data_IF_717968521345
#
_entry.id   IF_717968521345
#
_cell.length_a   1.000
_cell.length_b   1.000
_cell.length_c   1.000
_cell.angle_alpha   90.00
_cell.angle_beta   90.00
_cell.angle_gamma   90.00
#
_symmetry.space_group_name_H-M   'P 1'
#
loop_
_entity.id
_entity.type
_entity.pdbx_description
1 polymer ?
#
# COMPACT_ATOMS: atom_id res chain seq x y z
N UNK A 1 3.19 5.35 10.33
CA UNK A 1 2.20 5.03 11.87
C UNK A 1 2.50 6.41 12.49
N UNK A 2 1.42 6.94 12.59
CA UNK A 2 1.12 8.23 12.73
C UNK A 2 0.94 8.98 13.82
N UNK A 3 1.64 9.31 14.98
CA UNK A 3 1.59 10.27 16.50
C UNK A 3 1.17 11.48 15.93
N UNK A 4 -0.27 11.24 16.90
CA UNK A 4 -1.38 12.20 17.23
C UNK A 4 -0.65 12.98 18.64
N UNK A 5 -0.52 14.20 18.16
CA UNK A 5 -0.59 14.97 19.43
C UNK A 5 -1.58 15.43 20.51
N UNK A 6 -1.83 15.68 21.75
CA UNK A 6 -2.65 16.60 22.50
C UNK A 6 -4.40 16.63 22.17
N UNK A 7 -4.22 16.95 20.86
CA UNK A 7 -5.46 17.42 20.48
C UNK A 7 -6.49 16.41 19.60
N UNK A 8 -7.40 15.91 19.81
CA UNK A 8 -8.10 15.12 18.94
C UNK A 8 -8.30 15.36 17.14
N UNK A 9 -7.86 16.10 16.91
CA UNK A 9 -8.41 16.90 15.69
C UNK A 9 -7.13 17.66 15.56
N UNK A 10 -5.81 17.46 15.05
CA UNK A 10 -4.50 18.02 15.01
C UNK A 10 -4.38 18.01 13.51
N UNK A 11 -3.10 18.75 13.13
CA UNK A 11 -2.61 18.57 11.69
C UNK A 11 -1.90 16.77 10.95
N UNK A 12 -1.81 16.09 12.34
CA UNK A 12 -1.74 14.97 11.31
C UNK A 12 -3.25 13.94 10.98
N UNK A 13 -4.20 14.18 11.53
CA UNK A 13 -5.52 14.62 10.62
C UNK A 13 -5.79 14.43 9.52
N UNK A 14 -5.42 15.62 9.12
CA UNK A 14 -5.31 16.62 8.07
C UNK A 14 -4.13 16.14 7.10
N UNK A 15 -3.01 15.45 7.60
CA UNK A 15 -2.31 14.98 6.97
C UNK A 15 -2.73 13.63 6.66
N UNK A 16 -2.94 12.64 7.52
CA UNK A 16 -3.96 11.49 7.06
C UNK A 16 -5.35 11.51 6.26
N UNK A 17 -5.86 12.71 6.38
CA UNK A 17 -7.01 12.69 4.98
C UNK A 17 -6.22 12.41 3.84
N UNK A 18 -4.82 14.07 3.60
CA UNK A 18 -4.43 13.75 2.10
C UNK A 18 -3.87 12.93 1.91
N UNK A 19 -3.35 12.13 2.75
CA UNK A 19 -2.31 10.78 2.15
C UNK A 19 -3.43 10.16 1.59
N UNK A 20 -4.56 9.57 2.22
CA UNK A 20 -5.44 8.34 1.83
C UNK A 20 -6.31 9.26 0.47
N UNK A 21 -6.44 10.90 0.19
CA UNK A 21 -7.09 11.12 -0.36
C UNK A 21 -6.29 11.36 -1.79
N UNK A 22 -4.60 11.51 -2.24
CA UNK A 22 -4.05 11.32 -3.02
C UNK A 22 -3.90 10.21 -3.35
N UNK A 23 -3.08 9.60 -2.55
CA UNK A 23 -2.79 7.55 -2.52
C UNK A 23 -4.15 7.39 -3.32
N UNK A 24 -5.29 7.20 -2.88
CA UNK A 24 -6.47 6.33 -3.40
C UNK A 24 -7.13 6.68 -4.18
N UNK A 25 -6.42 8.02 -4.83
CA UNK A 25 -7.63 8.84 -6.01
C UNK A 25 -6.99 8.16 -7.39
N UNK A 26 -7.97 8.48 -8.42
CA UNK A 26 -7.57 8.62 -9.94
C UNK A 26 -6.65 9.55 -10.26
N UNK A 27 -6.13 9.85 -11.48
CA UNK A 27 -5.81 11.12 -12.02
C UNK A 27 -6.58 12.11 -12.11
N UNK A 28 -7.80 12.14 -11.95
CA UNK A 28 -8.98 13.23 -11.96
C UNK A 28 -9.09 14.10 -10.65
N UNK A 29 -9.09 12.77 -9.79
CA UNK A 29 -9.17 13.19 -8.43
C UNK A 29 -8.18 13.81 -7.48
N UNK A 30 -6.61 13.28 -8.04
CA UNK A 30 -5.43 13.56 -8.07
C UNK A 30 -4.80 14.93 -8.63
N UNK A 31 -5.43 15.67 -9.43
CA UNK A 31 -5.21 16.66 -10.05
C UNK A 31 -5.88 18.15 -8.87
N UNK A 32 -7.14 17.65 -8.58
CA UNK A 32 -7.30 18.74 -7.64
C UNK A 32 -6.47 18.79 -5.64
N UNK A 33 -5.39 17.83 -5.62
CA UNK A 33 -4.80 17.70 -4.64
C UNK A 33 -3.42 18.37 -4.66
N UNK A 34 -3.38 19.13 -6.57
CA UNK A 34 -2.26 19.47 -6.77
C UNK A 34 -2.32 21.18 -6.93
N UNK A 35 -1.04 21.40 -7.39
CA UNK A 35 -1.56 22.94 -8.02
C UNK A 35 -1.19 22.44 -9.80
N UNK A 36 -2.27 23.32 -10.18
CA UNK A 36 -2.10 23.30 -11.84
C UNK A 36 -0.59 23.28 -12.62
N UNK A 37 0.53 24.06 -12.13
CA UNK A 37 2.17 23.51 -12.63
C UNK A 37 2.62 21.88 -12.40
N UNK A 38 1.61 21.52 -11.58
CA UNK A 38 2.37 20.34 -11.11
C UNK A 38 1.16 19.20 -11.24
N UNK A 39 0.41 19.53 -12.19
CA UNK A 39 -0.54 17.83 -12.64
C UNK A 39 -0.31 16.76 -13.65
N UNK A 40 1.20 17.34 -13.78
CA UNK A 40 1.93 16.14 -14.64
C UNK A 40 2.46 14.85 -13.37
N UNK A 41 2.18 15.48 -12.01
CA UNK A 41 2.88 14.31 -11.02
C UNK A 41 1.29 13.40 -10.91
N UNK A 42 -0.09 13.91 -11.54
CA UNK A 42 -1.94 13.24 -11.66
C UNK A 42 -1.47 12.26 -11.51
N UNK A 43 -0.93 11.79 -12.25
CA UNK A 43 -0.98 10.27 -13.16
C UNK A 43 -0.80 9.19 -12.59
N UNK A 44 -1.08 7.92 -12.14
CA UNK A 44 -1.10 6.99 -11.94
C UNK A 44 0.56 6.12 -11.71
N UNK A 45 0.80 6.17 -13.17
CA UNK A 45 1.97 5.52 -13.37
C UNK A 45 3.55 6.61 -13.16
N UNK A 46 2.87 7.77 -12.56
CA UNK A 46 3.83 9.01 -12.32
C UNK A 46 4.31 9.00 -10.40
N UNK A 47 3.07 8.42 -10.09
CA UNK A 47 3.40 8.49 -8.40
C UNK A 47 4.20 7.51 -8.17
N UNK A 48 5.45 7.28 -7.67
CA UNK A 48 6.40 6.28 -7.07
C UNK A 48 5.17 6.06 -5.11
N UNK A 49 5.31 7.37 -5.03
CA UNK A 49 4.91 7.36 -3.22
C UNK A 49 4.95 8.91 -2.02
N UNK A 50 4.40 8.75 -1.45
CA UNK A 50 4.36 10.62 -0.48
C UNK A 50 4.94 9.62 0.75
N UNK A 51 6.07 10.49 0.74
CA UNK A 51 6.25 9.77 2.41
C UNK A 51 6.36 10.89 3.19
N UNK A 52 5.59 10.37 4.13
CA UNK A 52 5.87 11.44 5.87
C UNK A 52 6.77 11.72 6.32
N UNK A 53 7.01 13.24 6.95
CA UNK A 53 7.58 13.17 7.74
C UNK A 53 9.20 13.34 7.33
N UNK A 54 9.72 13.92 6.27
CA UNK A 54 10.98 13.44 5.62
C UNK A 54 11.68 14.65 6.13
N UNK A 55 12.82 14.58 6.88
CA UNK A 55 14.30 15.70 6.59
C UNK A 55 14.55 16.20 5.47
N UNK A 56 14.41 17.06 5.01
CA UNK A 56 14.81 17.82 3.65
C UNK A 56 16.44 18.52 3.64
N UNK A 57 16.24 18.94 4.63
CA UNK A 57 17.72 19.75 4.71
C UNK A 57 17.12 20.29 6.03
N UNK A 58 18.53 21.40 6.57
CA UNK A 58 17.94 22.47 7.16
C UNK A 58 17.54 23.90 7.25
N UNK A 59 17.35 24.37 8.34
CA UNK A 59 16.64 25.85 8.37
C UNK A 59 17.54 26.50 8.62
N UNK A 60 17.30 27.63 8.23
CA UNK A 60 18.35 28.92 8.25
C UNK A 60 18.98 29.65 9.29
N UNK A 61 17.90 29.17 10.40
CA UNK A 61 18.09 29.68 11.80
C UNK A 61 19.10 28.20 12.67
N UNK A 62 19.24 27.13 11.63
CA UNK A 62 20.21 25.85 12.60
C UNK A 62 18.76 24.69 12.50
N UNK A 63 19.36 23.41 12.95
CA UNK A 63 18.18 22.38 13.18
C UNK A 63 17.89 21.94 12.06
N UNK A 64 17.04 20.58 11.74
CA UNK A 64 16.79 20.10 10.92
C UNK A 64 15.23 20.88 9.88
N UNK A 65 14.88 20.76 8.86
CA UNK A 65 13.72 21.12 8.13
C UNK A 65 13.01 19.78 8.18
N UNK A 66 11.78 19.63 8.59
CA UNK A 66 11.21 18.58 8.33
C UNK A 66 9.67 18.67 7.59
N UNK A 67 9.86 18.19 6.41
CA UNK A 67 8.60 18.27 5.89
C UNK A 67 7.29 17.64 6.25
N UNK A 68 6.18 18.18 6.09
CA UNK A 68 5.24 17.03 6.23
C UNK A 68 4.71 15.81 5.21
N UNK A 69 5.29 16.27 4.08
CA UNK A 69 5.34 14.86 2.65
C UNK A 69 6.61 15.18 2.00
N UNK A 70 6.71 14.21 1.61
CA UNK A 70 7.64 14.41 0.42
C UNK A 70 7.48 13.19 -0.86
N UNK A 71 7.05 14.06 -2.48
CA UNK A 71 5.86 13.19 -2.77
C UNK A 71 7.20 13.03 -3.87
N UNK A 72 7.24 11.25 -4.29
CA UNK A 72 8.46 10.93 -5.04
C UNK A 72 7.74 10.36 -6.06
N UNK A 73 8.05 10.96 -7.40
CA UNK A 73 7.83 10.22 -8.83
C UNK A 73 8.70 8.92 -9.15
N UNK A 74 8.05 8.34 -10.03
CA UNK A 74 8.42 7.42 -10.65
C UNK A 74 9.90 7.38 -11.50
N UNK A 75 11.14 7.02 -11.45
CA UNK A 75 12.59 6.94 -12.18
C UNK A 75 11.88 7.32 -13.96
N UNK A 76 11.17 6.62 -14.07
CA UNK A 76 11.03 7.01 -15.84
C UNK A 76 10.23 8.11 -16.09
N UNK A 77 9.67 9.10 -14.95
CA UNK A 77 8.75 10.40 -15.47
C UNK A 77 9.96 11.19 -15.77
N UNK A 78 11.19 11.32 -15.10
CA UNK A 78 12.06 12.28 -15.05
C UNK A 78 11.68 13.88 -14.13
N UNK A 79 11.02 14.09 -13.29
CA UNK A 79 10.26 14.64 -12.72
C UNK A 79 11.16 14.46 -11.10
N UNK A 80 11.20 16.17 -10.70
CA UNK A 80 12.08 15.92 -9.38
C UNK A 80 10.85 15.85 -7.99
N UNK A 81 11.65 15.34 -7.15
CA UNK A 81 10.80 15.19 -5.89
C UNK A 81 10.31 16.48 -5.65
N UNK A 82 8.58 16.46 -4.72
CA UNK A 82 7.99 17.64 -4.31
C UNK A 82 7.90 17.52 -3.17
N UNK A 83 8.52 18.77 -2.24
CA UNK A 83 8.05 18.85 -0.59
C UNK A 83 6.31 19.37 -0.43
N UNK A 84 5.76 18.83 0.34
CA UNK A 84 4.56 19.64 0.52
C UNK A 84 4.50 19.53 2.15
N UNK A 85 3.79 21.20 2.13
CA UNK A 85 3.58 21.27 3.59
C UNK A 85 2.22 21.01 4.05
N UNK A 86 1.83 20.61 4.98
CA UNK A 86 -0.04 21.01 5.29
C UNK A 86 0.16 21.91 6.78
N UNK A 87 -1.02 22.51 6.39
CA UNK A 87 -1.64 24.17 7.60
C UNK A 87 -2.75 23.55 7.49
N UNK A 88 -3.40 23.71 8.79
CA UNK A 88 -5.01 24.36 8.34
C UNK A 88 -5.46 25.73 8.12
N UNK A 89 -4.88 26.71 8.17
CA UNK A 89 -4.70 28.61 7.57
C UNK A 89 -3.03 28.26 7.00
N UNK A 90 -3.14 28.62 5.80
CA UNK A 90 -2.12 29.12 5.00
C UNK A 90 -1.26 30.37 6.11
N UNK A 91 -2.03 31.08 6.25
CA UNK A 91 -1.38 31.73 7.82
C UNK A 91 -0.62 31.28 8.28
N UNK A 92 -0.29 30.26 9.32
CA UNK A 92 0.19 29.82 9.41
C UNK A 92 1.56 29.51 9.19
N UNK A 93 1.65 29.41 7.61
CA UNK A 93 3.03 28.60 6.73
C UNK A 93 3.16 30.38 6.87
N UNK A 94 2.81 31.31 6.46
CA UNK A 94 3.43 32.70 5.99
C UNK A 94 4.07 33.21 7.47
N UNK A 95 3.45 33.00 8.77
CA UNK A 95 4.90 33.17 9.89
C UNK A 95 5.95 32.40 9.62
N UNK A 96 6.22 31.53 8.81
CA UNK A 96 7.31 30.83 9.07
C UNK A 96 8.15 30.62 7.57
N UNK A 97 8.28 31.97 7.99
CA UNK A 97 9.38 32.31 6.14
C UNK A 97 11.11 31.73 6.17
N UNK A 98 11.29 31.11 7.21
CA UNK A 98 12.80 30.15 7.00
C UNK A 98 12.23 29.10 6.76
N UNK A 99 11.30 28.62 5.94
CA UNK A 99 10.88 27.23 5.37
C UNK A 99 10.53 27.41 3.74
N UNK A 100 10.41 29.21 3.43
CA UNK A 100 10.41 29.62 1.94
C UNK A 100 10.86 28.89 1.12
N UNK A 101 12.23 28.62 1.47
CA UNK A 101 13.45 28.26 0.48
C UNK A 101 13.19 26.88 0.51
N UNK A 102 12.52 26.05 1.01
CA UNK A 102 12.37 24.16 0.68
C UNK A 102 11.10 24.11 -0.13
N UNK A 103 10.42 24.96 -0.75
CA UNK A 103 9.14 25.44 -1.90
C UNK A 103 9.23 26.09 -2.48
N UNK A 104 9.99 26.79 -2.68
CA UNK A 104 10.15 28.05 -3.91
C UNK A 104 11.48 27.81 -5.00
N UNK A 105 11.68 26.71 -4.89
CA UNK A 105 12.79 26.40 -6.25
C UNK A 105 14.07 26.95 -5.53
N UNK A 106 14.46 27.59 -4.44
CA UNK A 106 15.94 28.20 -4.19
C UNK A 106 16.33 26.81 -3.60
N UNK A 107 16.34 25.93 -2.87
CA UNK A 107 16.90 24.22 -2.30
C UNK A 107 15.70 23.55 -2.81
N UNK A 108 14.73 23.71 -3.17
CA UNK A 108 13.79 22.53 -3.24
C UNK A 108 12.88 22.71 -3.74
N UNK A 109 11.76 22.25 -4.36
CA UNK A 109 10.21 22.61 -5.37
C UNK A 109 9.10 21.78 -4.05
N UNK A 110 8.24 22.58 -4.09
CA UNK A 110 6.79 22.31 -3.30
C UNK A 110 5.90 23.16 -3.28
N UNK A 111 4.68 22.68 -2.59
CA UNK A 111 3.85 23.74 -2.09
C UNK A 111 3.39 23.55 -0.97
N UNK A 112 2.13 24.03 -0.60
CA UNK A 112 1.38 24.01 0.45
C UNK A 112 0.23 23.73 0.32
N UNK A 113 -0.21 23.06 1.18
CA UNK A 113 -1.71 22.21 1.40
C UNK A 113 -2.31 23.06 2.55
N UNK A 114 -3.52 23.61 2.06
CA UNK A 114 -4.30 24.36 3.24
C UNK A 114 -5.75 23.94 3.13
N UNK A 115 -6.21 23.96 4.43
CA UNK A 115 -8.00 24.08 4.02
C UNK A 115 -8.46 25.46 3.80
N UNK A 116 -9.25 25.26 2.78
CA UNK A 116 -9.85 26.98 2.34
C UNK A 116 -10.93 27.60 3.10
N UNK A 117 -10.37 29.24 2.71
CA UNK A 117 -11.00 29.76 4.32
C UNK A 117 -11.16 30.90 2.95
N UNK A 118 -12.66 31.13 3.25
CA UNK A 118 -13.75 32.00 2.09
C UNK A 118 -13.31 33.51 2.40
N UNK A 119 -12.70 33.62 3.28
CA UNK A 119 -11.46 35.41 3.55
C UNK A 119 -10.19 35.66 2.68
N UNK A 120 -9.97 34.43 3.17
CA UNK A 120 -7.97 34.23 2.80
C UNK A 120 -7.51 33.18 1.89
N UNK A 121 -7.38 32.99 0.44
CA UNK A 121 -6.78 31.85 0.07
C UNK A 121 -6.07 32.25 -1.22
N UNK A 122 -5.03 33.00 -1.05
CA UNK A 122 -4.24 32.93 -2.39
C UNK A 122 -3.86 31.88 -2.99
N UNK A 123 -3.95 32.04 -4.00
CA UNK A 123 -3.15 30.90 -4.91
C UNK A 123 -1.67 30.77 -5.21
N UNK A 124 -0.79 31.77 -4.77
CA UNK A 124 0.56 31.50 -4.43
C UNK A 124 1.08 32.79 -3.08
N UNK A 125 2.19 31.94 -2.79
CA UNK A 125 2.77 32.76 -1.87
C UNK A 125 4.22 33.40 -2.02
N UNK A 126 4.81 33.80 -1.00
CA UNK A 126 6.67 33.89 -1.30
C UNK A 126 6.48 34.93 -3.11
N UNK A 127 5.64 36.10 -3.20
CA UNK A 127 5.98 36.99 -4.30
C UNK A 127 5.46 35.83 -6.08
N UNK A 128 4.64 34.99 -5.97
CA UNK A 128 4.25 34.32 -6.39
C UNK A 128 4.86 32.62 -6.93
N UNK A 129 5.85 32.23 -5.76
CA UNK A 129 6.83 31.27 -6.23
C UNK A 129 6.23 29.96 -5.52
N UNK A 130 5.66 30.41 -4.61
CA UNK A 130 4.85 28.85 -3.75
C UNK A 130 3.58 28.42 -4.14
N UNK A 131 3.44 27.87 -4.64
CA UNK A 131 1.99 27.33 -4.90
C UNK A 131 0.99 26.87 -3.92
N UNK A 132 -0.40 27.55 -4.36
CA UNK A 132 -1.17 26.80 -2.75
C UNK A 132 -2.19 25.66 -3.17
N UNK A 133 -2.36 24.92 -2.71
CA UNK A 133 -3.93 24.24 -3.24
C UNK A 133 -4.79 23.57 -1.59
N UNK A 134 -6.01 24.29 -2.06
CA UNK A 134 -7.16 24.25 -0.46
C UNK A 134 -7.95 22.81 -0.68
N UNK A 135 -7.60 22.73 0.44
CA UNK A 135 -8.95 21.32 0.82
C UNK A 135 -10.15 22.28 0.94
N UNK A 136 -11.13 21.24 0.24
CA UNK A 136 -12.91 21.48 0.97
C UNK A 136 -13.46 21.15 2.26
N UNK A 137 -13.60 21.86 3.44
CA UNK A 137 -13.99 21.85 4.09
C UNK A 137 -14.92 21.00 4.01
N UNK A 138 -15.93 20.85 3.87
CA UNK A 138 -17.35 19.96 3.84
C UNK A 138 -16.74 18.64 3.52
N UNK A 139 -15.98 18.41 2.61
CA UNK A 139 -14.91 17.26 2.15
C UNK A 139 -14.44 16.38 3.54
N UNK A 140 -13.83 17.14 3.92
CA UNK A 140 -13.07 16.96 4.83
C UNK A 140 -13.87 16.46 6.25
N UNK A 141 -15.00 17.04 6.83
CA UNK A 141 -15.75 16.80 7.34
C UNK A 141 -16.77 15.25 7.28
N UNK A 142 -16.76 15.19 6.19
CA UNK A 142 -17.39 13.70 5.65
C UNK A 142 -16.54 13.04 5.64
N UNK A 143 -15.24 12.95 5.35
CA UNK A 143 -14.19 11.82 5.57
C UNK A 143 -14.20 11.37 7.06
N UNK A 144 -13.85 13.01 7.98
CA UNK A 144 -13.60 12.65 9.11
C UNK A 144 -14.87 11.73 9.88
N UNK A 145 -16.10 12.33 9.98
CA UNK A 145 -17.01 11.49 10.58
C UNK A 145 -16.98 9.76 9.56
N UNK A 146 -16.77 9.41 8.55
CA UNK A 146 -16.94 8.15 8.42
C UNK A 146 -15.49 6.94 8.81
N UNK A 147 -14.41 8.22 9.06
CA UNK A 147 -13.25 7.88 10.14
C UNK A 147 -12.73 7.87 11.46
N UNK A 148 -13.90 8.65 11.99
CA UNK A 148 -13.70 8.45 13.28
C UNK A 148 -13.61 7.91 14.76
N UNK A 149 -14.02 6.87 14.09
CA UNK A 149 -13.86 5.52 15.46
C UNK A 149 -12.48 5.15 14.83
N UNK A 150 -11.65 5.25 13.98
CA UNK A 150 -10.54 4.45 13.66
C UNK A 150 -9.22 6.17 14.22
N UNK A 151 -10.04 6.82 13.88
CA UNK A 151 -9.04 8.11 14.21
C UNK A 151 -8.70 8.03 15.69
N UNK A 152 -9.93 7.91 16.33
CA UNK A 152 -10.07 7.87 18.12
C UNK A 152 -9.34 7.18 18.53
N UNK A 153 -9.89 5.47 18.10
CA UNK A 153 -9.34 4.30 18.78
C UNK A 153 -7.76 4.33 18.75
N UNK A 154 -7.13 4.63 17.59
CA UNK A 154 -5.77 5.01 17.11
C UNK A 154 -5.04 5.84 18.17
N UNK A 155 -5.83 7.04 18.55
CA UNK A 155 -5.18 7.75 19.33
C UNK A 155 -5.24 7.06 20.71
N UNK A 156 -6.06 7.02 21.40
CA UNK A 156 -6.37 5.66 22.57
C UNK A 156 -5.54 4.92 22.74
N UNK A 157 -5.24 3.80 21.58
CA UNK A 157 -4.13 2.84 21.87
C UNK A 157 -2.96 3.22 21.93
N UNK A 158 -2.41 4.73 21.21
CA UNK A 158 -1.07 4.89 21.28
C UNK A 158 -0.88 5.33 22.59
N UNK A 159 -1.87 6.17 23.42
CA UNK A 159 -1.70 6.96 24.44
C UNK A 159 -1.73 5.66 25.70
N UNK A 160 -2.31 4.49 25.31
CA UNK A 160 -2.72 3.50 26.63
C UNK A 160 -1.50 2.33 26.26
N UNK A 161 -0.64 2.47 24.99
CA UNK A 161 0.50 1.48 25.24
C UNK A 161 -0.32 0.20 24.44
N UNK A 162 -1.54 0.06 23.62
CA UNK A 162 -1.83 -1.01 23.52
C UNK A 162 -2.12 -0.78 21.94
N UNK A 163 -2.74 -1.81 21.35
CA UNK A 163 -3.32 -2.25 19.69
C UNK A 163 -4.55 -1.62 19.51
N UNK A 164 -4.61 -0.63 18.59
CA UNK A 164 -5.76 -0.26 17.69
C UNK A 164 -6.78 -1.25 17.29
N UNK A 165 -7.77 -0.89 17.94
CA UNK A 165 -8.77 -1.42 17.28
C UNK A 165 -10.02 -1.75 16.42
N UNK A 166 -9.43 -2.30 15.14
CA UNK A 166 -10.57 -1.89 13.99
C UNK A 166 -12.16 -2.29 14.54
N UNK A 167 -13.05 -1.39 13.80
CA UNK A 167 -14.42 -1.61 14.31
C UNK A 167 -15.13 -2.96 12.86
N UNK A 168 -14.16 -3.18 12.36
CA UNK A 168 -14.59 -4.37 11.38
C UNK A 168 -13.75 -5.30 11.39
N UNK A 169 -12.96 -5.83 12.37
CA UNK A 169 -11.96 -6.67 13.30
C UNK A 169 -10.94 -6.63 12.09
N UNK A 170 -10.07 -7.65 12.28
CA UNK A 170 -8.90 -8.02 11.24
C UNK A 170 -9.60 -8.37 10.06
N UNK A 171 -8.28 -8.11 9.20
CA UNK A 171 -8.69 -8.55 7.12
C UNK A 171 -8.06 -9.50 7.28
N UNK A 172 -7.86 -10.33 5.76
CA UNK A 172 -7.72 -11.31 5.16
C UNK A 172 -7.20 -11.16 3.83
N UNK A 173 -6.13 -10.98 3.61
CA UNK A 173 -5.46 -10.67 2.14
C UNK A 173 -5.38 -11.98 1.60
N UNK A 174 -5.12 -12.10 0.11
CA UNK A 174 -4.30 -13.09 -0.73
C UNK A 174 -3.14 -12.40 -1.43
N UNK A 175 -2.46 -13.08 -1.89
CA UNK A 175 -1.15 -12.35 -2.12
C UNK A 175 -0.75 -13.51 -3.14
N UNK A 176 -0.59 -13.42 -4.69
CA UNK A 176 0.00 -15.14 -5.41
C UNK A 176 1.85 -14.29 -5.94
N UNK A 177 2.33 -15.85 -5.48
CA UNK A 177 3.79 -15.65 -5.73
C UNK A 177 3.98 -16.08 -7.21
N UNK A 178 4.45 -15.16 -8.01
CA UNK A 178 4.60 -15.69 -9.49
C UNK A 178 5.97 -14.92 -9.82
N UNK A 179 6.91 -16.22 -10.84
CA UNK A 179 8.11 -15.73 -11.46
C UNK A 179 9.46 -15.19 -10.35
N UNK A 180 10.10 -13.95 -10.45
CA UNK A 180 10.97 -13.23 -9.68
C UNK A 180 10.19 -12.93 -8.20
N UNK A 181 8.72 -12.53 -8.22
CA UNK A 181 8.64 -12.80 -6.76
C UNK A 181 8.77 -14.25 -6.18
N UNK A 182 8.25 -15.27 -6.69
CA UNK A 182 8.54 -16.57 -6.15
C UNK A 182 10.07 -16.33 -5.30
N UNK A 183 10.76 -16.35 -6.31
CA UNK A 183 12.24 -16.48 -5.32
C UNK A 183 12.68 -15.61 -4.43
N UNK A 184 11.90 -13.93 -4.27
CA UNK A 184 12.24 -13.01 -2.98
C UNK A 184 11.73 -13.69 -2.31
N UNK A 185 10.44 -14.18 -2.36
CA UNK A 185 9.79 -14.46 -1.24
C UNK A 185 10.14 -15.58 -0.14
N UNK A 186 10.97 -16.83 -1.42
CA UNK A 186 11.77 -17.97 -0.23
C UNK A 186 13.30 -17.43 0.23
N UNK A 187 13.27 -16.77 -0.53
CA UNK A 187 14.97 -16.49 0.12
C UNK A 187 14.67 -15.43 0.97
N UNK A 188 14.11 -14.42 0.99
CA UNK A 188 14.26 -13.25 1.54
C UNK A 188 12.91 -12.78 2.67
N UNK A 189 11.45 -13.23 1.92
CA UNK A 189 10.33 -12.80 2.59
C UNK A 189 10.21 -13.89 3.55
N UNK A 190 10.01 -14.81 3.48
CA UNK A 190 9.66 -15.81 4.32
C UNK A 190 10.87 -16.21 5.53
N UNK A 191 11.81 -16.00 5.30
CA UNK A 191 13.38 -15.91 6.43
C UNK A 191 13.53 -14.99 7.34
N UNK A 192 13.10 -13.55 6.60
CA UNK A 192 12.93 -12.14 7.37
C UNK A 192 11.96 -12.19 7.95
N UNK A 193 11.16 -12.68 7.59
CA UNK A 193 8.92 -12.21 8.14
C UNK A 193 9.30 -11.01 7.56
N UNK A 194 8.82 -10.42 6.12
CA UNK A 194 8.70 -9.32 5.47
C UNK A 194 8.20 -9.84 4.28
N UNK A 195 7.47 -8.90 3.33
CA UNK A 195 7.25 -8.69 2.27
C UNK A 195 7.13 -7.35 1.53
N UNK A 196 8.05 -7.31 0.36
CA UNK A 196 8.35 -6.07 -0.22
C UNK A 196 7.28 -6.38 -1.74
N UNK A 197 6.40 -4.76 -1.35
CA UNK A 197 6.01 -4.92 -2.98
C UNK A 197 6.95 -4.10 -3.98
N UNK A 198 7.18 -4.30 -5.04
CA UNK A 198 7.35 -3.67 -6.01
C UNK A 198 6.81 -2.43 -6.36
N UNK A 199 7.77 -1.16 -6.40
CA UNK A 199 6.45 -0.14 -6.81
C UNK A 199 5.16 -0.54 -7.24
N UNK A 200 4.21 -0.51 -6.59
CA UNK A 200 3.42 -0.46 -7.04
C UNK A 200 1.85 1.09 -7.90
N UNK A 201 1.79 0.82 -8.97
CA UNK A 201 1.10 1.40 -9.18
C UNK A 201 -0.17 1.93 -8.67
N UNK A 202 -0.70 1.02 -8.04
CA UNK A 202 -2.26 1.36 -7.62
C UNK A 202 -1.72 0.59 -6.30
N UNK A 203 -1.22 1.03 -4.96
CA UNK A 203 -1.49 0.86 -3.72
C UNK A 203 -2.82 0.62 -2.66
N UNK A 204 -3.58 0.88 -3.44
CA UNK A 204 -4.79 0.89 -2.33
C UNK A 204 -5.07 -0.62 -2.08
N UNK A 205 -4.93 -1.43 -2.26
CA UNK A 205 -5.17 -2.91 -1.22
C UNK A 205 -4.18 -2.83 -0.07
N UNK A 206 -2.73 -2.86 -0.23
CA UNK A 206 -1.44 -2.75 -0.01
C UNK A 206 -1.88 -2.03 1.13
N UNK A 207 -2.19 -0.66 1.00
CA UNK A 207 -2.18 0.41 2.22
C UNK A 207 -3.30 0.10 3.33
N UNK A 208 -4.25 -0.79 2.86
CA UNK A 208 -5.18 -1.32 3.66
C UNK A 208 -4.48 -2.33 4.67
N UNK A 209 -3.46 -3.10 4.61
CA UNK A 209 -3.18 -3.92 5.03
C UNK A 209 -2.38 -3.36 6.69
N UNK A 210 -3.22 -3.42 7.52
CA UNK A 210 -2.76 -3.39 9.19
C UNK A 210 -2.33 -4.38 9.92
N UNK A 211 -1.78 -3.81 11.17
CA UNK A 211 -1.16 -5.11 12.30
C UNK A 211 -2.47 -5.83 12.47
N UNK A 212 -2.18 -6.98 12.78
CA UNK A 212 -3.20 -7.91 13.26
C UNK A 212 -3.81 -8.16 12.03
N UNK A 213 -3.76 -8.03 10.73
CA UNK A 213 -4.13 -8.55 9.89
C UNK A 213 -3.33 -10.08 8.81
N UNK A 214 -4.23 -11.01 8.07
CA UNK A 214 -3.57 -12.33 7.61
C UNK A 214 -3.34 -11.70 7.05
N UNK A 215 -2.42 -12.31 6.03
CA UNK A 215 -2.14 -12.56 4.77
C UNK A 215 -1.81 -14.02 4.32
N UNK A 216 -2.36 -14.44 3.09
CA UNK A 216 -1.88 -15.66 2.34
C UNK A 216 -1.19 -15.45 1.09
N UNK A 217 0.13 -16.60 1.49
CA UNK A 217 1.18 -16.40 0.03
C UNK A 217 0.83 -17.79 -0.13
N UNK A 218 0.04 -17.71 -1.77
CA UNK A 218 -0.07 -19.34 -2.89
C UNK A 218 0.85 -19.12 -3.73
N UNK A 219 1.79 -19.99 -4.04
CA UNK A 219 2.32 -20.06 -5.39
C UNK A 219 1.73 -21.87 -6.10
N UNK A 220 1.84 -21.69 -7.32
CA UNK A 220 1.46 -22.49 -8.48
C UNK A 220 2.47 -23.33 -8.58
N UNK A 221 2.24 -25.10 -8.81
CA UNK A 221 2.65 -26.08 -8.93
C UNK A 221 3.08 -25.93 -10.19
N UNK A 222 2.25 -25.20 -11.20
CA UNK A 222 1.28 -25.52 -12.77
C UNK A 222 0.04 -24.45 -13.13
N UNK A 223 0.21 -24.02 -14.05
CA UNK A 223 -1.20 -23.52 -14.20
C UNK A 223 -1.18 -23.46 -15.93
N UNK A 224 -2.40 -23.97 -16.35
CA UNK A 224 -2.15 -24.30 -17.49
C UNK A 224 -4.05 -24.40 -18.44
N UNK A 225 -4.17 -23.58 -19.36
CA UNK A 225 -3.64 -22.78 -20.13
C UNK A 225 -2.76 -21.30 -19.88
N UNK A 226 -1.83 -20.83 -19.52
CA UNK A 226 -1.33 -19.87 -19.11
C UNK A 226 -1.52 -19.57 -17.69
N UNK A 227 -2.59 -17.90 -17.30
CA UNK A 227 -3.23 -17.58 -16.43
C UNK A 227 -4.50 -17.80 -15.92
N UNK A 228 -5.15 -19.05 -16.60
CA UNK A 228 -6.25 -19.62 -16.61
C UNK A 228 -6.57 -20.18 -15.08
N UNK A 229 -6.77 -19.72 -13.89
CA UNK A 229 -7.12 -19.62 -12.56
C UNK A 229 -8.24 -19.39 -12.56
N UNK A 230 -9.39 -20.67 -12.31
CA UNK A 230 -10.65 -20.80 -12.15
C UNK A 230 -11.22 -21.31 -11.34
N UNK A 231 -11.72 -21.67 -10.15
CA UNK A 231 -12.76 -23.15 -9.97
C UNK A 231 -12.98 -23.81 -10.34
N UNK A 232 -12.94 -25.24 -9.97
CA UNK A 232 -13.38 -26.25 -10.87
C UNK A 232 -15.01 -26.48 -10.63
N UNK A 233 -15.39 -26.29 -11.82
CA UNK A 233 -16.76 -26.49 -11.84
C UNK A 233 -17.33 -28.31 -11.77
N UNK A 234 -18.35 -28.62 -11.33
CA UNK A 234 -19.09 -29.78 -11.23
C UNK A 234 -20.05 -30.38 -12.53
N UNK A 235 -20.13 -28.79 -12.89
CA UNK A 235 -21.11 -28.80 -14.72
C UNK A 235 -20.32 -29.13 -15.68
N UNK A 236 -20.16 -30.19 -15.96
CA UNK A 236 -19.46 -30.58 -17.64
C UNK A 236 -19.44 -29.71 -18.59
N UNK A 237 -20.58 -28.74 -18.66
CA UNK A 237 -21.32 -27.74 -19.65
C UNK A 237 -20.51 -26.49 -19.59
N UNK A 238 -19.92 -25.64 -18.05
CA UNK A 238 -19.28 -24.37 -17.54
C UNK A 238 -18.36 -23.99 -18.62
N UNK A 239 -18.37 -23.00 -18.90
CA UNK A 239 -17.25 -22.11 -19.60
C UNK A 239 -16.72 -21.27 -19.63
N UNK A 240 -15.44 -20.63 -19.13
CA UNK A 240 -14.75 -19.63 -18.34
C UNK A 240 -14.05 -19.13 -19.65
N UNK A 241 -14.39 -17.67 -19.51
CA UNK A 241 -14.65 -16.81 -20.25
C UNK A 241 -12.59 -16.39 -20.85
N UNK A 242 -12.02 -16.42 -21.98
CA UNK A 242 -10.49 -15.89 -21.52
C UNK A 242 -10.10 -14.90 -21.85
N UNK A 243 -9.49 -14.20 -21.35
CA UNK A 243 -8.86 -12.75 -21.40
C UNK A 243 -8.59 -11.89 -22.61
N UNK A 244 -8.54 -13.02 -23.59
CA UNK A 244 -8.94 -12.21 -25.35
C UNK A 244 -9.76 -12.90 -25.80
N UNK A 245 -10.78 -13.37 -25.60
CA UNK A 245 -11.99 -13.87 -26.17
C UNK A 245 -12.06 -14.98 -26.16
N UNK A 246 -13.31 -15.75 -26.45
CA UNK A 246 -13.52 -17.28 -26.49
C UNK A 246 -13.82 -17.86 -25.03
N UNK A 247 -13.67 -19.11 -24.78
CA UNK A 247 -14.04 -20.09 -23.42
C UNK A 247 -13.11 -21.08 -23.61
N UNK A 248 -12.46 -21.78 -22.31
CA UNK A 248 -12.08 -22.91 -21.31
C UNK A 248 -13.20 -23.50 -20.89
N UNK A 249 -13.10 -25.10 -21.17
CA UNK A 249 -13.84 -26.16 -20.87
C UNK A 249 -13.53 -25.91 -19.14
N UNK A 250 -13.97 -26.98 -18.33
CA UNK A 250 -13.37 -27.53 -17.29
C UNK A 250 -12.05 -28.37 -17.16
N UNK A 251 -12.45 -29.37 -18.53
CA UNK A 251 -11.12 -29.94 -18.70
C UNK A 251 -9.88 -29.31 -18.94
N UNK A 252 -9.99 -28.41 -19.88
CA UNK A 252 -8.95 -27.60 -20.40
C UNK A 252 -8.01 -26.66 -19.58
N UNK A 253 -8.55 -26.54 -18.55
CA UNK A 253 -7.87 -26.15 -17.27
C UNK A 253 -7.14 -26.69 -16.24
N UNK A 254 -6.03 -26.93 -16.12
CA UNK A 254 -5.45 -27.45 -14.82
C UNK A 254 -4.55 -26.54 -13.81
N UNK A 255 -4.26 -26.33 -12.77
CA UNK A 255 -3.82 -26.05 -11.93
C UNK A 255 -3.82 -26.53 -10.56
N UNK A 256 -2.35 -26.23 -10.20
CA UNK A 256 -2.18 -26.94 -8.42
C UNK A 256 -1.47 -25.93 -7.40
N UNK A 257 -1.76 -25.81 -6.51
CA UNK A 257 -1.08 -25.05 -5.35
C UNK A 257 0.42 -25.85 -4.59
N UNK A 258 1.36 -25.33 -5.16
CA UNK A 258 2.41 -26.53 -3.91
C UNK A 258 3.16 -25.50 -2.96
N UNK A 259 2.21 -23.96 -2.42
CA UNK A 259 3.11 -23.46 -1.25
C UNK A 259 1.64 -22.78 -1.16
N UNK A 260 1.03 -22.87 0.09
CA UNK A 260 0.19 -22.05 0.87
C UNK A 260 1.13 -21.45 2.19
N UNK A 261 1.64 -20.27 2.45
CA UNK A 261 1.60 -19.81 3.75
C UNK A 261 0.64 -18.98 4.25
N UNK A 262 0.38 -18.87 5.71
CA UNK A 262 -0.80 -18.06 6.37
C UNK A 262 0.12 -17.54 7.13
N UNK A 263 0.13 -15.74 7.39
CA UNK A 263 1.43 -15.04 8.31
C UNK A 263 0.40 -13.71 8.68
N UNK A 264 0.66 -13.61 10.27
CA UNK A 264 0.12 -12.59 10.99
C UNK A 264 0.77 -11.04 10.38
N UNK A 265 0.35 -9.95 10.24
CA UNK A 265 1.07 -8.96 10.01
C UNK A 265 1.45 -8.25 11.22
N UNK A 266 2.51 -8.32 11.57
CA UNK A 266 3.31 -7.36 13.06
C UNK A 266 2.86 -5.50 12.24
N UNK A 267 3.17 -5.60 11.45
CA UNK A 267 3.87 -4.30 10.69
C UNK A 267 2.95 -4.09 9.77
N UNK A 268 1.93 -3.49 9.20
CA UNK A 268 1.08 -2.69 8.01
C UNK A 268 1.88 -2.03 7.21
N UNK A 269 1.53 -1.47 6.16
CA UNK A 269 2.41 -0.75 5.25
C UNK A 269 2.83 0.27 5.30
N UNK A 270 3.67 0.16 4.86
CA UNK A 270 5.15 1.48 5.94
C UNK A 270 5.92 1.38 4.20
N UNK A 271 6.46 2.85 4.34
CA UNK A 271 7.98 2.98 3.41
C UNK A 271 9.01 3.40 3.52
N UNK A 272 9.91 2.85 3.22
CA UNK A 272 11.39 3.00 3.24
C UNK A 272 11.75 3.56 1.72
N UNK A 273 12.16 5.59 2.06
CA UNK A 273 12.96 6.17 1.29
C UNK A 273 14.16 6.95 1.75
N UNK A 274 14.71 5.89 2.86
CA UNK A 274 15.88 6.42 3.03
C UNK A 274 17.09 5.45 2.16
N UNK A 275 18.22 6.17 2.92
CA UNK A 275 19.25 5.72 1.76
C UNK A 275 19.95 4.27 2.31
N UNK A 276 19.43 3.63 3.26
CA UNK A 276 19.44 2.50 3.42
C UNK A 276 18.67 1.67 3.66
N UNK A 277 19.19 0.36 3.40
CA UNK A 277 17.94 -0.88 3.18
C UNK A 277 17.51 -0.53 4.34
N UNK A 278 16.32 -1.49 4.93
CA UNK A 278 15.20 -1.22 6.12
C UNK A 278 15.48 -2.92 6.57
N UNK A 279 16.01 -3.51 5.58
CA UNK A 279 15.81 -5.31 5.82
C UNK A 279 16.60 -5.61 4.76
N UNK A 280 17.28 -6.69 5.38
CA UNK A 280 18.37 -7.52 4.35
C UNK A 280 17.63 -8.19 3.31
N UNK A 281 18.50 -8.42 1.96
CA UNK A 281 17.91 -9.12 1.04
C UNK A 281 16.81 -8.84 -0.03
N UNK A 282 16.91 -7.28 0.33
CA UNK A 282 15.67 -6.56 -0.61
C UNK A 282 17.39 -5.32 -1.04
N UNK A 283 16.42 -4.95 -2.59
CA UNK A 283 17.16 -3.42 -3.43
C UNK A 283 18.72 -4.68 -3.10
N UNK A 284 19.45 -5.14 -3.51
CA UNK A 284 21.11 -5.79 -4.07
C UNK A 284 20.57 -5.25 -5.08
N UNK A 285 20.54 -5.01 -5.82
CA UNK A 285 20.61 -4.86 -7.16
C UNK A 285 20.97 -3.24 -6.85
N UNK A 286 20.08 -2.22 -6.25
CA UNK A 286 20.04 -0.61 -6.06
C UNK A 286 21.13 -0.32 -5.08
N UNK A 287 22.01 -1.46 -4.08
CA UNK A 287 23.18 -1.29 -3.49
C UNK A 287 24.49 -1.36 -4.51
N UNK A 288 24.16 -2.05 -5.56
CA UNK A 288 25.35 -1.99 -6.50
C UNK A 288 25.31 -0.96 -7.40
N UNK A 289 24.34 -0.21 -7.27
CA UNK A 289 24.27 0.73 -8.43
C UNK A 289 25.25 2.06 -8.37
N UNK A 290 25.29 2.87 -8.88
CA UNK A 290 26.20 4.02 -9.19
C UNK A 290 25.68 5.26 -9.05
N UNK A 291 24.14 4.99 -8.73
CA UNK A 291 23.02 6.21 -8.42
C UNK A 291 22.54 5.89 -7.21
N UNK A 292 22.81 5.87 -5.88
CA UNK A 292 22.02 5.11 -5.21
C UNK A 292 21.27 6.48 -4.41
N UNK A 293 19.88 6.81 -5.05
CA UNK A 293 18.98 7.64 -4.27
C UNK A 293 17.67 6.84 -3.82
N UNK A 294 16.72 7.23 -3.01
CA UNK A 294 15.45 6.68 -2.31
C UNK A 294 14.56 6.54 -3.96
N UNK A 295 14.56 7.19 -4.94
CA UNK A 295 13.89 7.32 -6.27
C UNK A 295 14.52 6.01 -7.02
N UNK A 296 15.82 5.93 -7.05
CA UNK A 296 16.07 4.62 -7.65
C UNK A 296 16.11 3.24 -7.31
N UNK A 297 15.35 3.12 -5.89
CA UNK A 297 15.08 1.81 -5.25
C UNK A 297 14.03 0.78 -5.91
N UNK A 298 14.08 0.01 -6.18
CA UNK A 298 13.12 -1.29 -6.68
C UNK A 298 11.85 -1.46 -5.64
N UNK A 299 12.40 -1.37 -4.47
CA UNK A 299 11.43 -1.72 -3.05
C UNK A 299 11.21 -0.70 -2.22
N UNK A 300 9.94 0.04 -2.15
CA UNK A 300 10.02 1.28 -1.27
C UNK A 300 8.46 0.92 -0.58
N UNK A 301 7.82 -0.13 -0.50
CA UNK A 301 6.85 -0.38 0.17
C UNK A 301 6.51 -1.73 0.63
N UNK A 302 6.11 -1.99 2.21
CA UNK A 302 7.04 -3.04 2.94
C UNK A 302 5.78 -3.51 4.18
N UNK A 303 5.51 -4.60 4.24
CA UNK A 303 4.75 -5.09 5.21
C UNK A 303 5.78 -6.34 6.06
N UNK A 304 5.69 -6.31 7.63
CA UNK A 304 6.23 -7.44 8.30
C UNK A 304 5.69 -8.01 9.05
N UNK A 305 5.81 -9.78 9.18
CA UNK A 305 5.20 -10.17 9.74
C UNK A 305 5.62 -10.86 11.15
N UNK A 306 4.57 -11.51 12.16
CA UNK A 306 5.13 -12.03 13.54
C UNK A 306 6.03 -13.07 12.97
N UNK A 307 7.77 -13.42 13.62
CA UNK A 307 7.55 -14.43 13.68
C UNK A 307 6.31 -15.37 14.33
N UNK A 308 6.30 -16.86 13.77
CA UNK A 308 5.68 -17.77 14.50
C UNK A 308 5.36 -18.14 15.70
N UNK A 309 4.54 -18.23 16.03
CA UNK A 309 4.33 -18.21 17.53
C UNK A 309 3.09 -18.65 18.26
N UNK A 310 2.62 -19.92 17.38
CA UNK A 310 1.75 -20.44 17.54
C UNK A 310 0.62 -20.08 17.50
N UNK A 311 0.03 -18.92 17.11
CA UNK A 311 -1.10 -18.03 16.10
C UNK A 311 -1.83 -19.41 15.57
N UNK A 312 -3.13 -19.67 16.10
CA UNK A 312 -4.01 -20.77 15.82
C UNK A 312 -4.07 -20.39 14.36
N UNK A 313 -4.46 -19.43 13.88
CA UNK A 313 -4.47 -18.70 11.94
C UNK A 313 -3.34 -18.83 11.19
N UNK A 314 -2.19 -18.86 12.03
CA UNK A 314 -0.85 -18.82 11.07
C UNK A 314 -0.74 -20.34 10.65
N UNK A 315 0.06 -20.60 9.54
CA UNK A 315 0.33 -21.75 8.21
C UNK A 315 1.72 -21.84 7.76
N UNK A 316 2.63 -22.51 8.22
CA UNK A 316 3.71 -22.32 7.45
C UNK A 316 3.56 -23.85 6.47
N UNK A 317 4.24 -23.92 5.28
CA UNK A 317 3.60 -24.96 4.03
C UNK A 317 5.03 -25.96 4.47
N UNK A 318 4.61 -27.19 5.22
CA UNK A 318 5.53 -28.21 5.64
C UNK A 318 5.21 -29.38 4.77
N UNK A 319 4.71 -29.17 3.77
CA UNK A 319 4.14 -30.74 3.35
C UNK A 319 5.01 -31.20 2.81
N UNK A 320 5.42 -32.22 2.57
CA UNK A 320 5.90 -33.20 1.99
C UNK A 320 6.58 -33.13 0.66
N UNK A 321 7.62 -32.86 -0.47
CA UNK A 321 8.06 -32.93 -1.64
C UNK A 321 7.12 -33.47 -2.59
N UNK A 322 6.50 -32.65 -3.65
CA UNK A 322 5.36 -33.36 -4.41
C UNK A 322 4.14 -33.06 -4.07
N UNK A 323 3.70 -33.25 -2.93
CA UNK A 323 2.31 -32.80 -2.06
C UNK A 323 1.50 -31.32 -2.73
N UNK A 324 0.62 -31.53 -4.06
CA UNK A 324 -0.08 -30.47 -3.59
C UNK A 324 -1.48 -30.39 -4.06
N UNK A 325 -1.92 -28.90 -3.70
CA UNK A 325 -3.39 -29.14 -4.07
C UNK A 325 -4.11 -28.79 -5.29
N UNK A 326 -4.95 -30.05 -5.63
CA UNK A 326 -5.30 -29.85 -6.81
C UNK A 326 -6.64 -28.90 -6.84
N UNK A 327 -6.63 -28.19 -7.92
CA UNK A 327 -7.93 -27.63 -8.49
C UNK A 327 -8.85 -27.89 -7.97
N UNK A 328 -9.29 -29.32 -8.05
CA UNK A 328 -10.33 -29.79 -7.83
C UNK A 328 -11.07 -29.95 -6.41
N UNK A 329 -9.68 -29.16 -5.33
CA UNK A 329 -10.64 -29.06 -4.07
C UNK A 329 -11.14 -27.76 -4.15
N UNK A 330 -11.26 -27.01 -4.88
CA UNK A 330 -11.55 -25.60 -5.02
C UNK A 330 -12.54 -25.36 -5.75
N UNK A 331 -14.01 -26.02 -5.29
CA UNK A 331 -15.14 -25.77 -6.36
C UNK A 331 -15.58 -24.61 -6.61
N UNK A 332 -16.70 -24.60 -7.86
CA UNK A 332 -17.54 -23.04 -7.76
C UNK A 332 -19.10 -23.03 -7.04
N UNK A 333 -19.45 -24.34 -6.45
CA UNK A 333 -20.38 -24.62 -5.39
C UNK A 333 -20.66 -23.92 -4.22
N UNK A 334 -19.43 -24.04 -3.94
CA UNK A 334 -18.11 -23.64 -2.80
C UNK A 334 -18.11 -22.23 -2.81
N UNK A 335 -18.92 -20.88 -2.60
CA UNK A 335 -18.78 -19.48 -2.64
C UNK A 335 -17.36 -18.87 -1.70
N UNK A 336 -16.91 -19.73 -0.53
CA UNK A 336 -15.56 -19.04 -0.15
C UNK A 336 -14.61 -19.84 -1.10
N UNK A 337 -14.39 -20.92 -1.41
CA UNK A 337 -13.38 -21.04 -2.64
C UNK A 337 -13.54 -20.56 -3.80
N UNK A 338 -14.50 -20.02 -4.18
CA UNK A 338 -14.96 -19.48 -5.47
C UNK A 338 -14.41 -17.90 -5.47
N UNK A 339 -14.40 -17.43 -4.21
CA UNK A 339 -14.07 -16.22 -3.65
C UNK A 339 -12.83 -16.05 -3.75
N UNK A 340 -12.11 -17.21 -2.82
CA UNK A 340 -10.57 -17.24 -3.34
C UNK A 340 -9.56 -17.36 -4.10
N UNK A 341 -10.32 -18.25 -5.14
CA UNK A 341 -9.77 -18.76 -5.99
C UNK A 341 -9.95 -17.57 -6.70
N UNK A 342 -10.75 -16.37 -6.97
CA UNK A 342 -10.72 -14.78 -7.82
C UNK A 342 -9.74 -14.15 -7.20
N UNK A 343 -9.78 -14.29 -5.68
CA UNK A 343 -8.87 -13.26 -5.21
C UNK A 343 -6.94 -13.74 -5.70
N UNK A 344 -6.87 -15.23 -5.73
CA UNK A 344 -5.74 -15.45 -6.42
C UNK A 344 -5.00 -15.05 -8.11
N UNK A 345 -6.66 -15.26 -8.52
CA UNK A 345 -6.26 -14.69 -9.94
C UNK A 345 -6.17 -13.27 -10.20
N UNK A 346 -7.21 -12.74 -9.34
CA UNK A 346 -6.72 -11.26 -9.12
C UNK A 346 -5.64 -10.81 -8.76
N UNK A 347 -4.98 -11.35 -7.70
CA UNK A 347 -3.65 -10.59 -7.26
C UNK A 347 -2.50 -11.17 -8.58
N UNK A 348 -2.53 -12.38 -8.98
CA UNK A 348 -1.51 -13.11 -10.05
C UNK A 348 -1.68 -11.97 -11.29
N UNK A 349 -2.88 -11.03 -11.53
CA UNK A 349 -3.20 -10.52 -13.29
C UNK A 349 -2.48 -9.17 -12.67
N UNK A 350 -2.48 -9.12 -11.11
CA UNK A 350 -1.91 -7.50 -10.88
C UNK A 350 -0.45 -7.78 -10.40
N UNK A 351 0.07 -8.80 -10.74
CA UNK A 351 1.74 -8.88 -10.63
C UNK A 351 2.47 -8.85 -9.19
N UNK A 352 1.08 -9.67 -8.23
CA UNK A 352 1.51 -10.17 -6.58
C UNK A 352 0.68 -9.46 -5.88
N UNK A 353 -0.13 -7.71 -6.13
CA UNK A 353 -1.26 -7.09 -5.72
C UNK A 353 -1.51 -7.66 -4.43
N UNK A 354 -1.84 -7.09 -3.09
CA UNK A 354 -2.60 -7.98 -1.82
C UNK A 354 -4.20 -7.85 -2.81
N UNK A 355 -5.00 -8.89 -2.09
CA UNK A 355 -6.56 -8.83 -2.65
C UNK A 355 -7.50 -9.11 -1.48
N UNK A 356 -7.82 -8.47 -0.69
CA UNK A 356 -8.75 -9.01 0.67
C UNK A 356 -10.00 -9.96 0.01
N UNK A 357 -10.16 -10.72 0.80
CA UNK A 357 -11.00 -12.01 1.44
C UNK A 357 -11.58 -11.71 2.27
N UNK A 358 -12.78 -12.65 2.56
CA UNK A 358 -14.15 -12.47 3.45
C UNK A 358 -13.36 -13.78 4.40
N UNK A 359 -13.52 -13.50 5.84
CA UNK A 359 -13.18 -14.11 6.57
C UNK A 359 -13.86 -15.83 6.90
N UNK A 360 -14.53 -15.78 6.16
CA UNK A 360 -15.45 -17.65 5.47
C UNK A 360 -14.58 -18.04 5.01
N UNK A 361 -14.23 -16.90 3.51
CA UNK A 361 -12.73 -17.51 2.92
C UNK A 361 -12.23 -18.07 3.19
N UNK A 362 -11.46 -17.23 4.52
CA UNK A 362 -9.46 -17.31 4.77
C UNK A 362 -9.78 -18.98 5.70
N UNK A 363 -11.10 -18.59 6.82
CA UNK A 363 -11.25 -20.18 7.52
C UNK A 363 -11.64 -21.55 6.67
N UNK A 364 -12.14 -21.04 5.59
CA UNK A 364 -12.02 -22.15 4.40
C UNK A 364 -11.13 -23.14 4.02
N UNK A 365 -10.05 -22.25 3.65
CA UNK A 365 -8.70 -22.28 3.42
C UNK A 365 -7.52 -23.38 4.46
N UNK A 366 -8.06 -22.42 5.40
CA UNK A 366 -7.06 -23.11 6.95
C UNK A 366 -7.70 -24.35 7.14
N UNK A 367 -9.24 -24.73 7.22
CA UNK A 367 -9.71 -25.69 7.78
C UNK A 367 -9.22 -26.54 6.31
N UNK A 368 -9.03 -26.77 4.87
CA UNK A 368 -8.55 -27.31 4.21
C UNK A 368 -7.42 -27.89 4.37
N UNK A 369 -6.44 -26.69 4.83
CA UNK A 369 -4.79 -26.84 5.32
C UNK A 369 -4.90 -27.80 6.82
N UNK A 370 -5.50 -28.22 7.39
CA UNK A 370 -5.78 -28.79 8.64
C UNK A 370 -5.85 -30.06 8.34
N UNK A 371 -6.22 -30.53 7.18
CA UNK A 371 -6.32 -31.81 6.27
C UNK A 371 -5.75 -32.67 5.95
N UNK A 372 -4.79 -31.81 5.06
CA UNK A 372 -2.79 -32.20 4.96
C UNK A 372 -2.23 -33.02 6.04
#
# INVERSE_FOLDING_TARGET
MFYNSKKLIDEKVLQQYYFERFMLSDTKDRKILLPTKYHSYAFTNIVKGLNPEVRVGQKTDGGSHITDFVLYPMPTSGLPKLNIEMKWSVKDFEQQPERFEHYNNTISQGFVVAVKDDKYSPEYLDNGKIPVVYLCPEDFKKWFTKKSYAIVSQALANKLGSKPTRLSGEKFWVICIVGASNQHYLNHGRPYDIWAFRDNNHPKNIMNILDGDYVIFVRFDHCEPGRAVYPYSNNIKAQFKKSRGGYLTNEEISWALNLIDIRKVNKGYHLNYSIKPPYQGFDEEWLNSKTQSPETKNYTQFITFNKPNGDQFEYIWSAPAGITLDRKLFIDDNLNSESFVKAIRQSMNTRGDACEISRSSFESVLHLLSTL
#
